data_IF_224088229001
#
_entry.id   IF_224088229001
#
_cell.length_a   1.000
_cell.length_b   1.000
_cell.length_c   1.000
_cell.angle_alpha   90.00
_cell.angle_beta   90.00
_cell.angle_gamma   90.00
#
_symmetry.space_group_name_H-M   'P 1'
#
loop_
_entity.id
_entity.type
_entity.pdbx_description
1 polymer ?
#
# COMPACT_ATOMS: atom_id res chain seq x y z
N UNK A 1 1.21 13.16 26.48
CA UNK A 1 2.52 12.72 26.31
C UNK A 1 3.20 12.79 24.50
N UNK A 2 3.76 13.82 24.39
CA UNK A 2 4.35 14.30 22.52
C UNK A 2 5.66 12.79 22.56
N UNK A 3 5.30 12.09 21.73
CA UNK A 3 7.08 11.20 21.56
C UNK A 3 8.00 12.27 20.84
N UNK A 4 9.10 11.97 21.45
CA UNK A 4 10.64 12.60 21.38
C UNK A 4 10.45 12.27 19.55
N UNK A 5 11.09 13.55 18.62
CA UNK A 5 10.97 13.65 17.49
C UNK A 5 12.10 12.54 17.09
N UNK A 6 13.01 12.11 17.80
CA UNK A 6 13.68 10.59 16.96
C UNK A 6 13.02 9.53 16.86
N UNK A 7 12.04 9.19 18.03
CA UNK A 7 11.03 8.23 18.65
C UNK A 7 9.78 8.48 17.17
N UNK A 8 10.15 8.99 16.75
CA UNK A 8 9.07 8.73 15.33
C UNK A 8 9.66 8.39 14.24
N UNK A 9 11.30 8.41 14.21
CA UNK A 9 11.77 7.10 13.35
C UNK A 9 12.82 5.54 13.87
N UNK A 10 11.76 5.23 14.62
CA UNK A 10 11.90 3.74 15.35
C UNK A 10 11.87 2.54 14.23
N UNK A 11 13.02 1.88 13.70
CA UNK A 11 12.94 1.23 13.21
C UNK A 11 12.08 0.18 13.26
N UNK A 12 11.30 -0.38 12.33
CA UNK A 12 10.51 -1.33 12.91
C UNK A 12 11.14 -3.11 13.13
N UNK A 13 10.70 -3.36 14.38
CA UNK A 13 11.37 -5.05 14.05
C UNK A 13 10.73 -5.80 13.12
N UNK A 14 11.93 -6.43 12.63
CA UNK A 14 11.87 -7.33 10.97
C UNK A 14 11.17 -7.87 10.91
N UNK A 15 10.31 -7.95 10.10
CA UNK A 15 9.29 -8.72 9.56
C UNK A 15 9.27 -10.20 10.29
N UNK A 16 8.03 -10.48 10.43
CA UNK A 16 8.37 -12.37 10.57
C UNK A 16 8.27 -13.38 9.97
N UNK A 17 9.24 -14.15 10.68
CA UNK A 17 9.28 -15.11 9.34
C UNK A 17 8.62 -16.08 9.02
N UNK A 18 8.32 -16.41 7.51
CA UNK A 18 7.36 -16.95 6.29
C UNK A 18 6.57 -15.79 5.89
N UNK A 19 6.29 -14.69 5.72
CA UNK A 19 5.38 -13.56 5.06
C UNK A 19 6.12 -13.74 3.83
N UNK A 20 5.40 -13.66 2.80
CA UNK A 20 5.53 -13.84 1.17
C UNK A 20 6.44 -12.83 0.58
N UNK A 21 6.93 -12.53 -0.55
CA UNK A 21 7.95 -11.32 -0.96
C UNK A 21 7.05 -10.32 -1.28
N UNK A 22 5.68 -10.72 -1.89
CA UNK A 22 4.49 -9.95 -2.05
C UNK A 22 4.21 -9.29 -0.73
N UNK A 23 3.89 -9.99 0.47
CA UNK A 23 3.47 -9.46 1.77
C UNK A 23 4.72 -8.32 2.12
N UNK A 24 5.87 -9.07 1.52
CA UNK A 24 6.78 -8.17 2.35
C UNK A 24 7.39 -7.12 1.56
N UNK A 25 7.17 -6.52 0.49
CA UNK A 25 6.99 -5.38 -0.11
C UNK A 25 5.39 -4.71 0.78
N UNK A 26 4.49 -5.15 1.06
CA UNK A 26 3.38 -4.49 1.31
C UNK A 26 3.53 -3.74 2.53
N UNK A 27 4.41 -4.78 3.20
CA UNK A 27 4.90 -4.17 4.81
C UNK A 27 5.81 -2.67 4.38
N UNK A 28 6.80 -2.92 3.72
CA UNK A 28 7.44 -2.24 3.38
C UNK A 28 7.14 -0.72 2.61
N UNK A 29 6.05 -0.90 1.90
CA UNK A 29 4.84 -0.22 1.53
C UNK A 29 4.67 1.23 2.81
N UNK A 30 4.00 0.19 3.63
CA UNK A 30 3.72 1.24 5.47
C UNK A 30 4.94 1.67 6.15
N UNK A 31 6.56 1.19 5.84
CA UNK A 31 7.33 1.52 6.47
C UNK A 31 7.56 3.18 5.61
N UNK A 32 7.64 2.98 4.44
CA UNK A 32 7.79 4.07 4.06
C UNK A 32 6.67 5.31 4.07
N UNK A 33 5.29 4.92 4.39
CA UNK A 33 4.22 5.68 4.43
C UNK A 33 4.61 6.04 6.05
N UNK A 34 5.08 5.62 6.96
CA UNK A 34 5.58 5.83 8.34
C UNK A 34 6.55 6.79 8.49
N UNK A 35 7.96 6.48 7.53
CA UNK A 35 8.95 7.63 7.98
C UNK A 35 8.43 8.58 6.93
N UNK A 36 7.45 8.82 5.90
CA UNK A 36 6.84 10.13 5.27
C UNK A 36 5.86 10.72 6.18
N UNK A 37 5.04 10.09 7.25
CA UNK A 37 4.21 10.44 8.18
C UNK A 37 4.70 11.53 9.23
N UNK A 38 6.21 10.30 9.60
CA UNK A 38 6.94 11.09 10.59
C UNK A 38 7.54 12.24 10.26
N UNK A 39 7.93 12.81 9.04
CA UNK A 39 8.60 14.07 8.68
C UNK A 39 7.41 15.01 8.43
N UNK A 40 6.32 14.52 7.98
CA UNK A 40 5.25 15.55 7.77
C UNK A 40 4.56 15.67 9.39
N UNK A 41 4.95 15.42 10.57
CA UNK A 41 4.18 15.64 11.65
C UNK A 41 5.12 16.20 12.50
N UNK A 42 6.39 16.58 12.33
CA UNK A 42 7.32 17.38 12.63
C UNK A 42 7.04 18.44 13.03
N UNK A 43 7.04 19.39 13.97
CA UNK A 43 6.40 20.93 14.30
C UNK A 43 8.18 21.71 13.44
N UNK A 44 7.65 22.93 12.90
CA UNK A 44 8.48 23.67 12.80
C UNK A 44 10.00 23.98 14.02
N UNK A 45 9.17 24.16 14.87
CA UNK A 45 9.91 24.14 16.14
C UNK A 45 10.50 22.53 16.53
N UNK A 46 10.87 21.37 16.27
CA UNK A 46 11.20 20.30 16.61
C UNK A 46 12.10 19.94 15.64
N UNK A 47 13.31 20.37 15.28
CA UNK A 47 14.23 19.35 14.82
C UNK A 47 14.65 18.13 15.62
N UNK A 48 14.43 17.10 14.76
CA UNK A 48 15.05 15.59 15.03
C UNK A 48 16.26 15.70 15.25
N UNK A 49 17.24 14.75 15.99
CA UNK A 49 18.12 14.39 15.27
C UNK A 49 18.87 14.31 14.03
N UNK A 50 19.59 14.33 13.31
CA UNK A 50 19.81 14.34 11.54
C UNK A 50 19.98 13.19 11.57
N UNK A 51 20.70 12.29 12.51
CA UNK A 51 20.89 10.87 12.33
C UNK A 51 19.60 9.95 12.24
N UNK A 52 18.49 10.25 12.91
CA UNK A 52 17.20 9.54 12.84
C UNK A 52 16.62 9.00 11.62
N UNK A 53 16.24 10.45 10.91
CA UNK A 53 15.62 10.29 9.75
C UNK A 53 16.76 9.80 8.65
N UNK A 54 17.67 10.36 8.40
CA UNK A 54 19.04 9.38 7.60
C UNK A 54 18.75 7.63 7.95
N UNK A 55 19.11 7.46 9.09
CA UNK A 55 18.95 6.16 9.66
C UNK A 55 17.87 5.21 9.09
N UNK A 56 16.74 6.33 9.08
CA UNK A 56 15.17 5.53 8.68
C UNK A 56 15.46 5.55 7.27
N UNK A 57 16.02 6.55 6.12
CA UNK A 57 16.10 6.68 5.08
C UNK A 57 16.86 5.32 4.27
N UNK A 58 18.43 4.95 4.98
CA UNK A 58 18.94 4.40 4.58
C UNK A 58 18.74 2.56 5.25
N UNK A 59 17.84 2.42 6.27
CA UNK A 59 17.02 1.25 6.35
C UNK A 59 16.60 0.47 5.23
N UNK A 60 15.11 1.97 4.88
CA UNK A 60 14.21 1.61 3.91
C UNK A 60 14.48 1.20 2.59
N UNK A 61 15.99 1.94 2.08
CA UNK A 61 16.60 1.77 1.29
C UNK A 61 17.20 -0.16 0.97
N UNK A 62 17.82 -0.19 2.24
CA UNK A 62 18.29 -1.49 2.43
C UNK A 62 17.31 -2.86 2.26
N UNK A 63 15.95 -2.00 2.75
CA UNK A 63 15.01 -3.00 2.73
C UNK A 63 14.39 -3.70 1.49
N UNK A 64 14.49 -2.50 1.12
CA UNK A 64 13.87 -2.41 -0.77
C UNK A 64 14.77 -2.95 -1.44
N UNK A 65 16.12 -3.25 -1.37
CA UNK A 65 17.10 -4.11 -1.82
C UNK A 65 17.28 -5.71 -1.32
N UNK A 66 16.91 -5.66 0.42
CA UNK A 66 16.55 -6.89 0.55
C UNK A 66 15.41 -7.67 -0.58
N UNK A 67 14.68 -6.91 -0.67
CA UNK A 67 13.28 -7.48 -1.19
C UNK A 67 13.17 -7.53 -2.50
N UNK A 68 13.77 -6.79 -3.33
CA UNK A 68 14.26 -7.30 -4.46
C UNK A 68 15.11 -8.52 -4.40
N UNK A 69 15.76 -9.05 -3.88
CA UNK A 69 16.71 -10.29 -3.79
C UNK A 69 15.73 -10.90 -3.28
N UNK A 70 14.49 -11.17 -2.75
CA UNK A 70 13.96 -11.78 -2.39
C UNK A 70 12.80 -12.47 -3.64
N UNK A 71 12.58 -11.49 -4.33
CA UNK A 71 11.75 -11.97 -5.62
C UNK A 71 12.85 -12.49 -6.52
N UNK A 72 13.89 -11.92 -6.74
CA UNK A 72 14.78 -12.71 -7.69
C UNK A 72 14.78 -14.23 -7.37
N UNK A 73 15.15 -14.16 -6.16
CA UNK A 73 15.16 -16.03 -5.44
C UNK A 73 14.29 -16.56 -6.04
N UNK A 74 13.31 -16.64 -6.29
CA UNK A 74 11.34 -16.87 -6.69
C UNK A 74 12.26 -17.10 -8.51
N UNK A 75 13.09 -16.71 -9.14
CA UNK A 75 13.65 -17.50 -10.41
C UNK A 75 12.14 -17.44 -10.72
N UNK A 76 11.14 -16.02 -11.20
CA UNK A 76 10.17 -16.00 -11.76
C UNK A 76 10.96 -16.00 -13.18
N UNK A 77 9.76 -16.04 -14.28
CA UNK A 77 10.37 -16.03 -15.82
C UNK A 77 10.53 -14.97 -15.78
N UNK A 78 11.40 -14.28 -16.93
CA UNK A 78 11.84 -12.88 -17.02
C UNK A 78 10.23 -13.09 -18.11
N UNK A 79 10.05 -11.17 -17.68
CA UNK A 79 8.25 -10.89 -18.56
C UNK A 79 8.40 -9.40 -18.30
N UNK A 80 8.65 -8.62 -18.92
CA UNK A 80 8.11 -7.04 -19.48
C UNK A 80 7.90 -6.83 -17.93
N UNK A 81 6.63 -7.19 -17.52
CA UNK A 81 5.58 -6.72 -16.25
C UNK A 81 6.87 -6.91 -14.92
N UNK A 82 7.32 -8.17 -14.81
CA UNK A 82 8.27 -8.30 -13.67
C UNK A 82 9.35 -7.44 -14.09
N UNK A 83 10.04 -6.95 -15.08
CA UNK A 83 11.40 -6.32 -15.10
C UNK A 83 11.31 -4.65 -14.78
N UNK A 84 9.61 -4.53 -15.66
CA UNK A 84 9.41 -2.99 -15.02
C UNK A 84 8.92 -2.88 -13.71
N UNK A 85 8.57 -3.90 -12.73
CA UNK A 85 8.68 -4.06 -11.08
C UNK A 85 10.08 -3.57 -10.56
N UNK A 86 10.68 -5.03 -11.16
CA UNK A 86 11.99 -4.49 -10.24
C UNK A 86 12.68 -3.24 -10.74
N UNK A 87 12.42 -2.89 -11.47
CA UNK A 87 13.44 -1.47 -12.22
C UNK A 87 12.73 -0.59 -11.23
N UNK A 88 11.21 -0.20 -11.55
CA UNK A 88 10.50 0.52 -10.08
C UNK A 88 11.02 0.51 -8.97
N UNK A 89 12.01 -0.89 -8.24
CA UNK A 89 11.82 -0.89 -6.65
C UNK A 89 13.21 -0.78 -6.53
N UNK A 90 14.13 -0.79 -7.69
CA UNK A 90 15.64 -0.31 -8.14
C UNK A 90 15.29 1.43 -7.40
N UNK A 91 14.51 2.21 -8.46
CA UNK A 91 14.55 3.19 -8.35
C UNK A 91 14.25 4.20 -6.85
N UNK A 92 13.01 3.24 -6.40
CA UNK A 92 12.78 3.54 -5.07
C UNK A 92 14.05 3.05 -4.12
N UNK A 93 14.75 2.46 -4.16
CA UNK A 93 15.78 2.30 -3.26
C UNK A 93 16.85 3.15 -3.32
N UNK A 94 17.52 3.21 -4.81
CA UNK A 94 18.25 4.77 -5.11
C UNK A 94 17.63 5.37 -4.69
N UNK A 95 16.64 6.68 -4.23
CA UNK A 95 15.88 7.64 -3.87
C UNK A 95 15.77 7.78 -2.56
N UNK A 96 15.52 6.44 -1.50
CA UNK A 96 15.64 6.48 -0.19
C UNK A 96 16.97 6.16 -0.41
N UNK A 97 17.98 5.75 -0.57
CA UNK A 97 19.53 6.07 -0.18
C UNK A 97 20.11 7.29 -0.37
N UNK A 98 19.57 8.03 -1.22
CA UNK A 98 19.69 9.82 -1.65
C UNK A 98 19.07 10.59 -0.74
N UNK A 99 17.99 10.15 -0.15
CA UNK A 99 16.99 11.08 0.74
C UNK A 99 18.06 10.66 2.35
N UNK A 100 18.74 10.13 2.38
CA UNK A 100 19.69 10.18 3.69
C UNK A 100 20.42 10.74 3.74
N UNK A 101 20.91 10.85 2.84
CA UNK A 101 22.66 12.34 2.19
C UNK A 101 21.88 13.36 2.09
N UNK A 102 20.27 14.34 2.23
CA UNK A 102 19.63 15.42 1.67
C UNK A 102 19.48 15.57 3.25
N UNK A 103 18.71 17.25 3.30
CA UNK A 103 17.91 17.61 4.26
C UNK A 103 16.64 17.14 4.43
N UNK A 104 15.78 17.28 5.57
CA UNK A 104 14.65 16.53 5.72
C UNK A 104 13.66 17.03 4.85
N UNK A 105 13.14 18.39 4.11
CA UNK A 105 12.39 18.57 3.37
C UNK A 105 12.15 17.65 1.98
N UNK A 106 14.05 17.65 1.24
CA UNK A 106 14.23 17.08 0.15
C UNK A 106 14.28 15.06 0.50
N UNK A 107 14.47 14.58 1.36
CA UNK A 107 14.24 13.87 1.48
C UNK A 107 12.75 13.29 1.67
N UNK A 108 12.03 14.06 2.35
CA UNK A 108 10.43 13.82 2.30
C UNK A 108 9.88 13.96 0.67
N UNK A 109 10.43 14.92 -0.14
CA UNK A 109 10.20 14.70 -1.93
C UNK A 109 10.19 13.33 -2.25
N UNK A 110 12.07 12.60 -2.17
CA UNK A 110 12.51 11.92 -2.79
C UNK A 110 11.76 10.53 -1.87
N UNK A 111 11.45 10.59 -0.91
CA UNK A 111 10.59 9.15 -0.16
C UNK A 111 8.90 8.99 -0.81
N UNK A 112 7.88 10.21 -1.13
CA UNK A 112 6.95 11.07 -1.32
C UNK A 112 6.11 9.79 -2.24
N UNK A 113 6.42 9.30 -3.52
CA UNK A 113 5.67 9.06 -3.97
C UNK A 113 6.48 7.16 -3.73
N UNK A 114 6.85 6.66 -3.10
CA UNK A 114 7.66 5.08 -2.74
C UNK A 114 6.67 4.02 -1.85
N UNK A 115 5.23 4.69 -1.07
CA UNK A 115 4.37 3.53 -0.93
C UNK A 115 2.99 3.34 -2.45
N UNK A 116 2.85 4.30 -3.36
CA UNK A 116 2.85 3.56 -4.40
C UNK A 116 3.00 2.93 -5.12
N UNK A 117 4.56 3.38 -5.51
CA UNK A 117 5.71 2.50 -6.14
C UNK A 117 5.83 1.22 -6.26
N UNK A 118 5.98 0.98 -4.87
CA UNK A 118 6.09 -0.34 -3.52
C UNK A 118 4.38 -1.47 -4.32
N UNK A 119 3.60 -1.02 -3.86
CA UNK A 119 2.21 -1.44 -3.76
C UNK A 119 2.09 -1.96 -4.96
N UNK A 120 2.16 -1.09 -6.13
CA UNK A 120 1.87 -1.27 -7.70
C UNK A 120 3.51 -2.42 -8.00
N UNK A 121 4.32 -2.26 -8.02
CA UNK A 121 5.33 -3.06 -8.17
C UNK A 121 4.74 -4.55 -7.41
N UNK A 122 4.85 -4.83 -6.15
CA UNK A 122 4.20 -5.87 -5.30
C UNK A 122 2.58 -6.36 -6.12
N UNK A 123 1.96 -5.73 -6.43
CA UNK A 123 0.21 -5.96 -7.40
C UNK A 123 0.86 -7.11 -8.77
N UNK A 124 2.02 -6.19 -9.37
CA UNK A 124 2.67 -6.71 -10.45
C UNK A 124 3.55 -7.63 -10.53
N UNK A 125 4.31 -8.14 -9.22
CA UNK A 125 4.89 -9.34 -8.75
C UNK A 125 3.68 -10.50 -8.31
N UNK A 126 2.62 -9.94 -7.61
CA UNK A 126 1.90 -11.31 -7.24
C UNK A 126 1.07 -11.32 -8.80
N UNK A 127 0.76 -10.85 -9.73
CA UNK A 127 -0.35 -11.24 -10.91
C UNK A 127 0.96 -12.19 -11.58
N UNK A 128 2.19 -12.15 -12.00
CA UNK A 128 3.07 -12.75 -12.46
C UNK A 128 3.47 -13.99 -11.72
N UNK A 129 3.62 -14.79 -10.21
CA UNK A 129 3.60 -15.28 -9.34
C UNK A 129 2.43 -16.23 -9.68
N UNK A 130 1.53 -15.70 -9.87
CA UNK A 130 -0.29 -16.34 -10.03
C UNK A 130 -0.60 -16.90 -10.93
N UNK A 131 -0.21 -16.12 -12.26
CA UNK A 131 0.44 -16.85 -13.56
C UNK A 131 0.90 -18.15 -13.40
N UNK A 132 2.39 -18.50 -12.95
CA UNK A 132 3.15 -19.64 -12.61
C UNK A 132 2.20 -20.61 -11.97
N UNK A 133 1.50 -20.21 -11.04
CA UNK A 133 0.59 -20.94 -10.38
C UNK A 133 -0.93 -21.86 -10.52
N UNK A 134 -1.29 -21.24 -11.82
CA UNK A 134 -2.30 -21.46 -12.91
C UNK A 134 -3.04 -22.50 -13.01
N UNK A 135 -2.87 -23.75 -11.96
CA UNK A 135 -2.97 -25.58 -11.61
C UNK A 135 -4.07 -25.29 -10.01
N UNK A 136 -3.48 -24.13 -9.85
CA UNK A 136 -4.45 -24.43 -8.29
C UNK A 136 -5.17 -23.45 -7.44
N UNK A 137 -6.25 -23.57 -8.12
CA UNK A 137 -6.99 -22.08 -7.39
C UNK A 137 -7.51 -21.93 -6.46
N UNK A 138 -7.35 -20.94 -5.32
CA UNK A 138 -7.88 -20.92 -4.11
C UNK A 138 -9.27 -20.95 -4.22
N UNK A 139 -9.60 -21.86 -2.49
CA UNK A 139 -10.69 -22.28 -2.42
C UNK A 139 -11.92 -20.53 -1.88
N UNK A 140 -13.05 -20.45 -2.34
CA UNK A 140 -13.86 -19.16 -2.37
C UNK A 140 -14.26 -18.40 -0.55
N UNK A 141 -14.16 -19.47 0.25
CA UNK A 141 -14.76 -18.88 1.67
C UNK A 141 -13.49 -17.92 2.45
N UNK A 142 -12.49 -18.05 1.97
CA UNK A 142 -11.20 -17.20 2.63
C UNK A 142 -10.87 -16.31 1.66
N UNK A 143 -11.81 -15.73 0.94
CA UNK A 143 -11.59 -14.66 -0.10
C UNK A 143 -12.01 -12.98 0.55
N UNK A 144 -11.04 -11.70 1.07
CA UNK A 144 -12.01 -11.00 0.94
C UNK A 144 -12.98 -10.35 -0.48
N UNK A 145 -13.77 -9.72 0.75
CA UNK A 145 -14.41 -9.01 -0.55
C UNK A 145 -14.04 -7.70 -1.12
N UNK A 146 -14.86 -7.32 -2.07
CA UNK A 146 -13.92 -6.23 -2.69
C UNK A 146 -13.91 -4.72 -2.11
N UNK A 147 -14.83 -4.95 -1.13
CA UNK A 147 -14.71 -3.54 -0.78
C UNK A 147 -13.58 -4.01 0.26
N UNK A 148 -13.20 -4.93 0.67
CA UNK A 148 -12.04 -5.18 1.99
C UNK A 148 -10.76 -5.06 1.19
N UNK A 149 -10.79 -5.73 0.01
CA UNK A 149 -9.55 -5.42 -1.14
C UNK A 149 -9.51 -4.31 -1.19
N UNK A 150 -10.22 -3.26 -1.91
CA UNK A 150 -10.13 -2.24 -1.71
C UNK A 150 -9.33 -1.41 -0.74
N UNK A 151 -10.32 -1.43 0.08
CA UNK A 151 -9.90 -1.07 1.63
C UNK A 151 -8.37 -1.32 2.20
N UNK A 152 -7.72 -2.44 1.52
CA UNK A 152 -6.48 -2.39 2.30
C UNK A 152 -5.62 -2.24 1.38
N UNK A 153 -6.23 -2.32 0.04
CA UNK A 153 -5.48 -1.48 -1.09
C UNK A 153 -4.88 -0.12 -0.37
N UNK A 154 -6.01 1.02 -0.43
CA UNK A 154 -6.06 2.16 0.26
C UNK A 154 -4.87 2.61 1.11
N UNK A 155 -5.17 1.19 2.30
CA UNK A 155 -4.14 1.45 3.80
C UNK A 155 -2.77 1.06 3.44
N UNK A 156 -2.42 0.15 2.10
CA UNK A 156 -1.19 -0.18 1.53
C UNK A 156 -0.32 1.07 1.27
N UNK A 157 -1.25 1.80 0.78
CA UNK A 157 -0.59 3.21 -0.25
C UNK A 157 -0.84 4.43 0.80
N UNK A 158 -1.03 3.96 2.45
CA UNK A 158 -0.79 4.93 3.71
C UNK A 158 -2.00 5.97 3.15
N UNK A 159 -3.28 5.56 2.36
CA UNK A 159 -3.77 7.09 2.17
C UNK A 159 -5.69 7.13 3.42
N UNK A 160 -5.14 5.75 4.39
CA UNK A 160 -6.43 5.83 5.43
C UNK A 160 -6.10 6.46 6.86
N UNK A 161 -6.68 7.62 6.87
CA UNK A 161 -6.10 7.88 8.27
C UNK A 161 -8.11 8.06 8.83
N UNK A 162 -7.87 8.30 10.50
CA UNK A 162 -9.24 8.01 11.05
C UNK A 162 -8.75 9.31 12.51
N UNK A 163 -9.98 10.08 12.54
CA UNK A 163 -10.10 10.97 13.11
C UNK A 163 -11.15 10.97 14.28
N UNK A 164 -11.46 10.90 15.35
CA UNK A 164 -12.78 11.52 16.68
C UNK A 164 -12.80 13.01 16.59
N UNK A 165 -13.81 13.04 17.00
CA UNK A 165 -14.22 14.56 17.10
C UNK A 165 -15.85 14.18 17.78
N UNK A 166 -15.91 14.71 18.68
CA UNK A 166 -17.21 14.95 19.71
C UNK A 166 -18.01 13.28 19.92
N UNK A 167 -17.09 12.25 20.61
CA UNK A 167 -17.69 10.86 20.34
C UNK A 167 -17.91 10.36 19.15
N UNK A 168 -17.32 11.25 17.87
CA UNK A 168 -17.64 10.13 16.27
C UNK A 168 -16.26 10.14 15.94
N UNK A 169 -16.54 9.13 15.03
CA UNK A 169 -15.31 8.62 14.83
C UNK A 169 -15.86 8.68 13.24
N UNK A 170 -14.55 9.72 12.62
CA UNK A 170 -14.48 9.74 11.02
C UNK A 170 -13.20 9.17 10.35
N UNK A 171 -13.47 8.81 8.87
CA UNK A 171 -12.59 8.27 8.04
C UNK A 171 -12.40 9.45 6.82
N UNK A 172 -11.16 9.31 6.71
CA UNK A 172 -10.34 9.99 5.78
C UNK A 172 -9.76 8.95 5.06
N UNK A 173 -9.80 9.66 3.39
CA UNK A 173 -9.08 8.76 2.62
C UNK A 173 -9.22 9.76 1.56
N UNK A 174 -7.47 9.98 0.95
CA UNK A 174 -6.85 10.70 -0.43
C UNK A 174 -7.23 9.63 -1.63
N UNK A 175 -7.97 8.74 -1.75
CA UNK A 175 -7.74 7.94 -2.86
C UNK A 175 -9.05 7.70 -2.83
N UNK A 176 -9.33 6.10 -3.05
CA UNK A 176 -11.13 5.49 -2.94
C UNK A 176 -11.34 6.09 -1.51
N UNK A 177 -12.74 5.91 -1.52
CA UNK A 177 -13.45 6.04 -0.26
C UNK A 177 -13.76 4.80 0.57
N UNK A 178 -13.16 4.63 1.84
CA UNK A 178 -12.88 3.53 2.51
C UNK A 178 -14.30 3.72 3.49
N UNK A 179 -15.49 3.11 3.53
CA UNK A 179 -16.69 3.00 4.11
C UNK A 179 -16.05 3.09 5.83
N UNK A 180 -16.32 3.40 6.45
CA UNK A 180 -16.10 3.39 8.55
C UNK A 180 -16.64 1.81 8.44
N UNK A 181 -17.88 1.16 8.41
CA UNK A 181 -18.38 -0.26 8.76
C UNK A 181 -16.93 -1.06 8.02
N UNK A 182 -16.43 -1.06 6.68
CA UNK A 182 -15.85 -2.16 6.11
C UNK A 182 -13.83 -1.70 7.29
N UNK A 183 -13.78 -0.26 7.07
CA UNK A 183 -12.64 -0.08 8.66
C UNK A 183 -12.73 -1.00 9.42
N UNK A 184 -14.00 -0.97 10.29
CA UNK A 184 -14.47 -1.63 11.88
C UNK A 184 -14.03 -3.19 11.43
N UNK A 185 -14.44 -3.68 10.39
CA UNK A 185 -14.70 -4.82 9.82
C UNK A 185 -13.03 -5.51 9.84
N UNK A 186 -12.35 -5.00 9.22
CA UNK A 186 -10.90 -5.39 8.79
C UNK A 186 -10.11 -5.09 10.26
N UNK A 187 -10.74 -4.09 11.69
CA UNK A 187 -9.68 -3.99 12.81
C UNK A 187 -10.19 -4.98 13.37
N UNK A 188 -11.61 -5.05 13.75
CA UNK A 188 -11.96 -6.76 14.07
C UNK A 188 -12.02 -8.09 13.37
N UNK A 189 -11.11 -7.78 12.32
CA UNK A 189 -10.63 -9.15 11.78
C UNK A 189 -9.21 -9.15 12.42
N UNK A 190 -8.48 -8.04 12.97
CA UNK A 190 -6.83 -7.92 13.08
C UNK A 190 -6.18 -8.28 11.92
N UNK A 191 -6.96 -7.37 10.92
CA UNK A 191 -5.80 -6.80 9.39
C UNK A 191 -5.49 -5.52 9.34
N UNK A 192 -5.67 -4.99 10.36
CA UNK A 192 -5.29 -3.22 10.00
C UNK A 192 -5.16 -3.23 11.69
N UNK A 193 -4.02 -2.13 11.55
CA UNK A 193 -3.92 -1.75 12.91
C UNK A 193 -3.82 -0.28 13.08
N UNK A 194 -4.40 0.17 14.22
CA UNK A 194 -4.39 1.88 14.27
C UNK A 194 -3.19 2.17 15.09
N UNK A 195 -1.94 3.57 14.24
CA UNK A 195 -1.09 4.04 14.95
C UNK A 195 -1.75 5.28 15.56
N UNK A 196 -1.78 5.72 16.62
CA UNK A 196 -2.61 7.22 17.30
C UNK A 196 -1.59 8.64 17.00
N UNK A 197 -2.08 9.09 16.29
CA UNK A 197 -1.72 10.84 16.33
C UNK A 197 -0.42 10.13 15.36
N UNK A 198 -0.13 10.18 14.50
CA UNK A 198 0.65 9.67 14.05
C UNK A 198 0.94 10.07 12.34
N UNK A 199 -0.59 10.43 11.79
CA UNK A 199 -0.49 10.99 10.58
C UNK A 199 -0.45 12.21 10.55
N UNK A 200 -0.46 13.33 9.66
CA UNK A 200 -0.39 14.72 9.43
C UNK A 200 -1.61 15.33 9.69
N UNK A 201 -2.11 16.48 10.36
CA UNK A 201 -3.30 17.01 10.36
C UNK A 201 -4.15 17.22 9.38
N UNK A 202 -5.27 17.50 8.77
CA UNK A 202 -5.93 17.43 7.94
C UNK A 202 -6.23 19.05 7.09
N UNK A 203 -5.43 19.77 8.26
CA UNK A 203 -5.45 21.37 7.82
C UNK A 203 -4.22 21.59 8.73
N UNK A 204 -3.51 23.44 8.33
CA UNK A 204 -2.87 23.55 9.22
C UNK A 204 -3.43 24.00 10.80
N UNK A 205 -2.28 23.97 11.34
CA UNK A 205 -3.48 23.74 12.89
C UNK A 205 -4.48 23.10 13.28
N UNK A 206 -4.71 21.69 12.91
CA UNK A 206 -5.46 20.94 13.15
C UNK A 206 -4.59 19.81 14.05
N UNK A 207 -5.25 18.88 14.81
CA UNK A 207 -4.91 17.99 15.69
C UNK A 207 -4.27 16.47 14.68
N UNK A 208 -3.23 16.00 15.14
CA UNK A 208 -2.61 14.95 14.06
C UNK A 208 -4.13 13.73 14.51
N UNK A 209 -3.73 13.08 13.27
CA UNK A 209 -4.41 12.00 13.02
C UNK A 209 -4.36 10.76 13.28
N UNK A 210 -4.95 9.60 13.37
CA UNK A 210 -4.95 8.22 13.05
C UNK A 210 -4.16 7.41 12.23
N UNK A 211 -2.91 7.03 11.64
CA UNK A 211 -3.10 6.42 10.49
C UNK A 211 -3.36 4.77 10.94
N UNK A 212 -4.17 4.69 9.73
CA UNK A 212 -4.56 2.94 9.32
C UNK A 212 -3.45 2.56 8.89
N UNK A 213 -3.10 1.17 9.34
CA UNK A 213 -1.64 0.37 8.88
C UNK A 213 -2.57 -0.79 8.87
N UNK A 214 -1.94 -1.58 7.54
CA UNK A 214 -1.73 -3.08 7.38
C UNK A 214 -1.03 -3.97 8.76
N UNK A 215 -2.10 -4.67 9.21
CA UNK A 215 -1.44 -5.44 10.33
C UNK A 215 -0.40 -6.53 9.33
N UNK A 216 0.86 -7.03 9.69
CA UNK A 216 1.25 -8.52 9.40
C UNK A 216 0.45 -9.43 8.63
N UNK A 217 -0.93 -9.76 9.13
CA UNK A 217 -1.78 -10.76 8.59
C UNK A 217 -2.83 -9.66 7.63
N UNK A 218 -3.30 -8.83 7.85
CA UNK A 218 -3.30 -7.85 6.23
C UNK A 218 -2.73 -7.51 4.97
N UNK A 219 -1.24 -7.48 5.20
CA UNK A 219 -0.32 -7.58 4.65
C UNK A 219 -0.41 -9.28 3.55
N UNK A 220 -0.45 -10.18 4.42
CA UNK A 220 -0.56 -11.81 3.56
C UNK A 220 -2.00 -11.75 3.40
N UNK A 221 -3.15 -10.95 3.86
CA UNK A 221 -4.26 -11.60 2.88
C UNK A 221 -4.30 -10.52 1.76
N UNK A 222 -3.99 -9.22 1.84
CA UNK A 222 -4.15 -8.73 0.80
C UNK A 222 -2.70 -9.56 -0.27
N UNK A 223 -1.53 -9.65 0.17
CA UNK A 223 -0.74 -10.27 -0.94
C UNK A 223 -1.13 -11.24 -1.85
N UNK A 224 -2.11 -12.36 -1.39
CA UNK A 224 -3.21 -13.30 -1.81
C UNK A 224 -4.16 -12.61 -2.94
N UNK A 225 -4.80 -11.22 -2.83
CA UNK A 225 -5.44 -11.08 -4.10
C UNK A 225 -5.32 -9.50 -4.40
N UNK A 226 -3.83 -8.68 -4.06
CA UNK A 226 -3.55 -7.83 -4.68
C UNK A 226 -3.38 -8.32 -6.45
N UNK A 227 -3.69 -7.50 -7.45
CA UNK A 227 -3.69 -7.91 -8.73
C UNK A 227 -4.67 -8.47 -9.44
N UNK A 228 -5.76 -9.00 -8.47
CA UNK A 228 -7.09 -9.75 -9.00
C UNK A 228 -8.26 -8.31 -9.51
N UNK A 229 -9.29 -9.02 -10.27
CA UNK A 229 -10.48 -8.13 -10.56
C UNK A 229 -11.26 -8.10 -9.47
N UNK A 230 -11.33 -7.10 -8.80
CA UNK A 230 -12.58 -7.14 -7.56
C UNK A 230 -13.63 -8.12 -8.13
N UNK A 231 -13.95 -9.12 -6.74
CA UNK A 231 -15.19 -9.80 -6.96
C UNK A 231 -16.25 -9.41 -7.17
N UNK A 232 -17.07 -9.57 -8.29
CA UNK A 232 -18.01 -8.64 -8.60
C UNK A 232 -17.86 -8.13 -10.29
N UNK A 233 -17.13 -7.40 -10.78
CA UNK A 233 -16.97 -6.85 -12.13
C UNK A 233 -16.75 -8.42 -13.03
N UNK A 234 -17.78 -8.25 -13.19
CA UNK A 234 -18.28 -8.78 -14.83
C UNK A 234 -17.50 -8.18 -15.77
N UNK A 235 -16.76 -8.28 -16.42
CA UNK A 235 -16.31 -7.53 -18.02
C UNK A 235 -18.57 -7.77 -18.58
N UNK A 236 -18.68 -6.08 -18.56
CA UNK A 236 -19.54 -5.96 -19.42
C UNK A 236 -19.61 -6.07 -20.81
N UNK A 237 -19.99 -7.11 -21.03
CA UNK A 237 -20.35 -7.59 -22.50
C UNK A 237 -20.72 -6.53 -23.48
N UNK A 238 -20.41 -5.88 -24.31
CA UNK A 238 -21.29 -5.15 -24.91
C UNK A 238 -22.60 -5.89 -25.48
N UNK A 239 -23.40 -5.22 -25.70
CA UNK A 239 -24.92 -5.35 -25.73
C UNK A 239 -24.77 -5.94 -27.22
N UNK A 240 -25.26 -7.04 -27.85
CA UNK A 240 -25.47 -8.07 -28.86
C UNK A 240 -26.12 -6.97 -30.28
N UNK A 241 -25.73 -6.95 -31.47
CA UNK A 241 -26.55 -6.40 -32.36
C UNK A 241 -27.52 -7.05 -32.46
N UNK A 242 -29.04 -5.58 -31.97
CA UNK A 242 -30.28 -6.41 -32.48
C UNK A 242 -30.36 -7.08 -33.87
N UNK A 243 -30.94 -8.19 -34.08
CA UNK A 243 -31.60 -8.77 -35.59
C UNK A 243 -32.13 -7.95 -36.16
N UNK A 244 -31.31 -7.85 -37.57
CA UNK A 244 -31.90 -6.70 -38.27
C UNK A 244 -33.30 -7.17 -38.82
N UNK A 245 -34.36 -6.45 -38.69
CA UNK A 245 -35.70 -7.00 -39.29
C UNK A 245 -35.46 -6.65 -40.99
N UNK A 246 -35.94 -8.09 -41.01
CA UNK A 246 -35.58 -8.25 -42.77
C UNK A 246 -36.90 -8.01 -43.49
N UNK A 247 -36.79 -6.66 -44.25
CA UNK A 247 -38.13 -5.83 -44.98
C UNK A 247 -38.24 -6.86 -46.12
N UNK A 248 -39.48 -7.79 -46.01
CA UNK A 248 -39.84 -8.34 -47.61
C UNK A 248 -40.02 -7.05 -48.12
N UNK A 249 -40.15 -7.00 -49.63
CA UNK A 249 -40.47 -5.79 -50.67
C UNK A 249 -40.62 -6.83 -51.42
N UNK A 250 -42.55 -6.98 -51.28
CA UNK A 250 -43.35 -7.34 -52.47
C UNK A 250 -43.09 -6.24 -53.78
N UNK A 251 -43.35 -7.03 -55.04
CA UNK A 251 -42.92 -6.48 -56.04
C UNK A 251 -44.07 -6.81 -56.96
N UNK A 252 -44.87 -5.38 -57.47
CA UNK A 252 -45.33 -5.61 -58.91
C UNK A 252 -44.40 -5.64 -59.97
#
# INVERSE_FOLDING_TARGET
>A
MTLPPDALFEVPAPPPPGLSPVGRLLDLAGEYTRHNDAIDVLDSLSVPDPGAYTGSARHLAAETTAAITAVLDLRLFDHANLTAALTRLRQVAYLADAASRHDLLTSRELTAFAPEAVVDSAARIAAHMRRRRSGHAPRPDDRLDAAQQTALHEIALGHVVRTSSQGRDYVHSTGIRVPIGTLRSLEASGLTDRAPKSAPPAYVGGGRQDRIRLSHAGAAALATSIGLPPAGSTPSQPPAPAPAKATTRKRP
#
